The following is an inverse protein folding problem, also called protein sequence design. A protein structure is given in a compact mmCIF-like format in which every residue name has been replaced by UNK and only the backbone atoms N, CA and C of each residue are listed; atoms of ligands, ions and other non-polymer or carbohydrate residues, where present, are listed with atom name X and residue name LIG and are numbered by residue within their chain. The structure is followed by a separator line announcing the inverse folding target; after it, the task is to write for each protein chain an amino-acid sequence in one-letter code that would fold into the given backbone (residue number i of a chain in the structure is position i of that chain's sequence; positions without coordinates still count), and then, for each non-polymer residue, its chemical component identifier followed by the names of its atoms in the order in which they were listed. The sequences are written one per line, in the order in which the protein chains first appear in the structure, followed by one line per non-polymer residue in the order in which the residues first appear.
data_IF_035944065002
#
_entry.id   IF_035944065002
#
_cell.length_a   1.000
_cell.length_b   1.000
_cell.length_c   1.000
_cell.angle_alpha   90.00
_cell.angle_beta   90.00
_cell.angle_gamma   90.00
#
_symmetry.space_group_name_H-M   'P 1'
#
loop_
_entity.id
_entity.type
_entity.pdbx_description
1 polymer ?
#
# COMPACT_ATOMS: atom_id res chain seq x y z
N UNK A 1 24.61 7.55 5.47
CA UNK A 1 23.30 7.66 5.50
C UNK A 1 22.73 5.90 5.83
N UNK A 2 22.30 5.62 6.67
CA UNK A 2 21.53 3.98 6.96
C UNK A 2 20.20 4.25 6.09
N UNK A 3 19.93 3.52 5.60
CA UNK A 3 18.86 3.95 4.69
C UNK A 3 17.92 3.41 5.64
N UNK A 4 16.52 3.91 6.55
CA UNK A 4 15.34 3.87 7.42
C UNK A 4 14.66 3.69 6.46
N UNK A 5 14.56 2.13 6.14
CA UNK A 5 13.82 1.32 5.79
C UNK A 5 12.54 0.64 6.97
N UNK A 6 11.30 0.82 6.23
CA UNK A 6 9.92 -0.09 6.70
C UNK A 6 9.58 -0.61 6.13
N UNK A 7 9.29 -2.20 6.18
CA UNK A 7 8.47 -3.06 5.95
C UNK A 7 7.12 -2.91 6.30
N UNK A 8 6.24 -2.50 5.14
CA UNK A 8 5.11 -2.18 5.01
C UNK A 8 3.94 -3.23 4.56
N UNK A 9 2.55 -3.53 5.20
CA UNK A 9 2.11 -4.49 4.85
C UNK A 9 0.15 -3.77 4.55
N UNK A 10 -0.22 -3.72 3.29
CA UNK A 10 -1.14 -3.05 2.67
C UNK A 10 -2.03 -3.99 1.86
N UNK A 11 -2.74 -3.97 2.95
CA UNK A 11 -4.64 -4.71 2.80
C UNK A 11 -5.43 -3.81 1.79
N UNK A 12 -5.94 -4.58 0.90
CA UNK A 12 -6.88 -3.78 0.13
C UNK A 12 -8.58 -4.63 0.22
N UNK A 13 -9.60 -4.09 1.00
CA UNK A 13 -10.48 -4.60 1.32
C UNK A 13 -11.66 -5.64 -0.15
N UNK A 14 -11.88 -7.03 0.49
CA UNK A 14 -12.30 -7.60 -0.60
C UNK A 14 -11.00 -8.66 -1.60
N UNK A 15 -9.94 -8.26 -1.09
CA UNK A 15 -8.48 -9.38 -2.06
C UNK A 15 -8.13 -10.02 -1.01
N UNK A 16 -7.38 -11.42 -1.80
CA UNK A 16 -6.58 -12.42 -1.58
C UNK A 16 -5.83 -12.06 -0.24
N UNK A 17 -5.45 -11.23 0.59
CA UNK A 17 -4.45 -11.22 1.29
C UNK A 17 -3.56 -9.61 1.47
N UNK A 18 -2.56 -9.19 2.15
CA UNK A 18 -1.55 -8.42 2.43
C UNK A 18 -0.84 -8.47 0.94
N UNK A 19 -0.34 -6.82 0.45
CA UNK A 19 0.92 -6.68 -0.17
C UNK A 19 2.11 -6.46 0.80
N UNK A 20 2.81 -7.07 0.90
CA UNK A 20 4.41 -6.86 1.68
C UNK A 20 5.67 -6.04 0.63
N UNK A 21 6.28 -5.19 1.20
CA UNK A 21 7.29 -4.39 0.71
C UNK A 21 8.44 -3.51 1.86
N UNK A 22 9.28 -3.23 1.39
CA UNK A 22 10.16 -2.30 1.87
C UNK A 22 9.98 -1.02 1.21
N UNK A 23 9.89 0.43 1.66
CA UNK A 23 9.88 1.53 1.57
C UNK A 23 10.79 2.74 2.40
N UNK A 24 11.26 3.47 1.69
CA UNK A 24 11.91 4.51 2.47
C UNK A 24 10.78 5.22 3.89
N UNK A 25 11.44 5.37 5.17
CA UNK A 25 10.57 6.03 6.03
C UNK A 25 10.43 7.32 5.61
N UNK A 26 11.22 8.12 4.94
CA UNK A 26 11.14 9.56 4.50
C UNK A 26 10.43 9.25 2.93
N UNK A 27 9.85 8.38 2.43
CA UNK A 27 9.40 8.32 1.13
C UNK A 27 7.93 8.90 1.63
N UNK A 28 7.13 9.97 0.32
CA UNK A 28 5.58 10.49 -0.05
C UNK A 28 4.83 9.32 0.43
N UNK A 29 3.48 9.05 0.62
CA UNK A 29 2.33 8.50 0.86
C UNK A 29 2.12 8.37 -0.19
N UNK A 30 2.18 8.91 -0.94
CA UNK A 30 1.76 8.94 -2.52
C UNK A 30 2.49 8.11 -3.40
N UNK A 31 3.85 7.82 -3.44
CA UNK A 31 4.75 7.10 -4.01
C UNK A 31 4.30 5.52 -3.48
N UNK A 32 4.24 5.40 -2.36
CA UNK A 32 3.36 3.99 -1.44
C UNK A 32 2.53 3.67 -2.11
N UNK A 33 1.45 4.45 -2.49
CA UNK A 33 -0.43 4.24 -2.97
C UNK A 33 -0.33 3.72 -4.72
N UNK A 34 1.75 4.72 -5.08
CA UNK A 34 1.64 4.25 -6.38
C UNK A 34 2.46 2.53 -6.91
N UNK A 35 3.00 2.48 -5.82
CA UNK A 35 3.77 1.43 -5.76
C UNK A 35 2.84 0.02 -5.55
N UNK A 36 2.10 0.29 -4.38
CA UNK A 36 0.90 -0.70 -4.47
C UNK A 36 -0.32 -1.16 -5.50
N UNK A 37 -0.57 0.22 -6.24
CA UNK A 37 -1.53 0.12 -7.26
C UNK A 37 -0.61 -1.11 -8.33
N UNK A 38 0.53 -0.88 -9.01
CA UNK A 38 1.21 -0.96 -9.70
C UNK A 38 1.77 -2.87 -8.93
N UNK A 39 2.21 -2.64 -7.77
CA UNK A 39 1.94 -4.34 -7.83
C UNK A 39 0.73 -5.37 -7.40
N UNK A 40 -0.30 -4.60 -7.06
CA UNK A 40 -1.55 -5.01 -7.13
C UNK A 40 -1.84 -5.72 -8.52
N UNK A 41 -1.95 -5.06 -9.79
CA UNK A 41 -2.26 -5.42 -10.70
C UNK A 41 -1.31 -6.34 -11.15
N UNK A 42 0.08 -5.98 -10.83
CA UNK A 42 0.87 -7.46 -11.84
C UNK A 42 0.74 -8.33 -10.89
N UNK A 43 0.29 -8.59 -9.60
CA UNK A 43 -0.26 -9.85 -9.71
C UNK A 43 -1.73 -9.90 -9.42
N UNK A 44 -2.56 -9.62 -10.39
CA UNK A 44 -3.78 -9.57 -11.46
C UNK A 44 -4.73 -9.95 -9.96
N UNK A 45 -4.49 -9.03 -9.35
CA UNK A 45 -5.80 -9.33 -7.75
C UNK A 45 -7.15 -8.95 -8.02
N UNK A 46 -7.93 -9.53 -7.02
CA UNK A 46 -9.30 -8.79 -7.83
C UNK A 46 -9.69 -8.18 -6.27
N UNK A 47 -10.23 -7.34 -6.46
CA UNK A 47 -11.45 -6.07 -7.31
C UNK A 47 -10.17 -5.66 -8.01
N UNK A 48 -10.34 -5.73 -9.26
CA UNK A 48 -9.69 -4.57 -10.47
C UNK A 48 -9.61 -2.94 -9.44
N UNK A 49 -8.63 -2.89 -9.42
CA UNK A 49 -8.03 -1.04 -9.19
C UNK A 49 -8.08 -0.50 -10.17
N UNK A 50 -8.42 1.06 -10.14
CA UNK A 50 -7.87 2.23 -11.05
C UNK A 50 -6.68 2.59 -10.60
N UNK A 51 -5.86 3.17 -11.77
CA UNK A 51 -4.51 3.16 -11.41
C UNK A 51 -4.27 4.90 -11.17
N UNK A 52 -5.02 5.94 -11.26
CA UNK A 52 -5.81 6.89 -10.18
C UNK A 52 -5.27 6.76 -8.89
N UNK A 53 -4.18 7.55 -8.23
CA UNK A 53 -3.88 7.47 -6.84
C UNK A 53 -4.34 8.12 -6.03
N UNK A 54 -4.96 9.36 -6.97
CA UNK A 54 -5.65 10.62 -5.95
C UNK A 54 -7.24 9.78 -5.55
N UNK A 55 -7.55 8.54 -6.07
CA UNK A 55 -8.65 7.87 -5.30
C UNK A 55 -8.45 7.37 -4.27
N UNK A 56 -7.53 6.87 -3.51
CA UNK A 56 -7.23 6.20 -2.75
C UNK A 56 -6.16 6.61 -1.72
N UNK A 57 -6.55 6.18 -0.26
CA UNK A 57 -5.86 7.01 0.81
C UNK A 57 -5.40 5.24 1.78
N UNK A 58 -4.47 5.72 2.13
CA UNK A 58 -4.05 4.32 3.16
C UNK A 58 -4.89 4.63 4.72
N UNK A 59 -5.13 4.09 5.52
CA UNK A 59 -5.79 3.63 6.64
C UNK A 59 -5.40 2.83 7.71
N UNK A 60 -4.80 3.43 8.92
CA UNK A 60 -4.46 2.25 9.74
C UNK A 60 -5.05 1.08 9.99
N UNK A 61 -4.85 -0.04 9.69
CA UNK A 61 -6.28 -1.18 9.67
C UNK A 61 -6.34 -1.67 11.20
N UNK A 62 -5.54 -1.32 11.85
CA UNK A 62 -6.00 -1.23 13.58
C UNK A 62 -6.27 -0.27 14.19
N UNK A 63 -7.08 1.31 13.68
CA UNK A 63 -7.34 2.16 14.13
C UNK A 63 -9.04 1.84 15.47
N UNK A 64 -9.14 0.99 15.85
CA UNK A 64 -9.82 0.85 16.86
C UNK A 64 -9.88 1.54 18.30
N UNK A 65 -10.51 2.16 18.49
CA UNK A 65 -10.58 3.15 19.33
C UNK A 65 -9.54 3.29 20.68
N UNK A 66 -8.70 4.11 21.00
CA UNK A 66 -8.56 4.46 22.44
C UNK A 66 -9.91 4.42 23.23
#
# INVERSE_FOLDING_TARGET
NKSNRLLISVTVVGSAGPLRFLVNADELVMAVIEQTLKSYAHEGRLPVLGSDFNKFLLYCAHGGSD
#
